data_IF_708045919313
#
_entry.id   IF_708045919313
#
_cell.length_a   1.000
_cell.length_b   1.000
_cell.length_c   1.000
_cell.angle_alpha   90.00
_cell.angle_beta   90.00
_cell.angle_gamma   90.00
#
_symmetry.space_group_name_H-M   'P 1'
#
loop_
_entity.id
_entity.type
_entity.pdbx_description
1 polymer ?
#
# COMPACT_ATOMS: atom_id res chain seq x y z
N UNK A 1 53.88 -22.27 -10.78
CA UNK A 1 53.79 -20.86 -10.55
C UNK A 1 52.82 -20.49 -10.22
N UNK A 2 52.52 -19.27 -9.50
CA UNK A 2 51.49 -18.67 -8.63
C UNK A 2 51.13 -17.35 -8.78
N UNK A 3 50.36 -17.04 -9.41
CA UNK A 3 49.68 -15.61 -9.88
C UNK A 3 48.35 -15.31 -8.69
N UNK A 4 48.52 -14.72 -7.40
CA UNK A 4 47.53 -14.08 -6.65
C UNK A 4 47.71 -13.01 -7.63
N UNK A 5 46.42 -12.54 -7.38
CA UNK A 5 45.92 -11.17 -8.00
C UNK A 5 44.61 -10.56 -7.02
N UNK A 6 45.50 -9.68 -5.69
CA UNK A 6 44.70 -9.13 -4.81
C UNK A 6 43.17 -8.18 -5.10
N UNK A 7 42.53 -8.90 -3.85
CA UNK A 7 41.39 -8.33 -3.45
C UNK A 7 41.77 -6.67 -3.53
N UNK A 8 40.39 -6.22 -3.82
CA UNK A 8 40.25 -4.70 -3.17
C UNK A 8 38.90 -4.33 -2.97
N UNK A 9 38.36 -4.32 -1.56
CA UNK A 9 37.67 -3.89 -0.78
C UNK A 9 37.12 -2.39 -0.83
N UNK A 10 36.26 -2.08 -1.60
CA UNK A 10 35.65 -0.71 -1.35
C UNK A 10 34.98 -0.56 -0.14
N UNK A 11 35.52 -0.01 0.79
CA UNK A 11 34.80 0.04 2.45
C UNK A 11 34.26 1.46 2.39
N UNK A 12 32.77 1.93 1.92
CA UNK A 12 32.66 3.67 2.14
C UNK A 12 32.64 4.09 3.65
N UNK A 13 33.20 4.40 4.18
CA UNK A 13 33.52 4.90 5.69
C UNK A 13 32.25 5.96 5.54
N UNK A 14 31.39 5.96 6.60
CA UNK A 14 30.25 6.95 6.75
C UNK A 14 31.12 7.47 8.17
N UNK A 15 31.36 8.63 8.97
CA UNK A 15 31.63 8.99 10.29
C UNK A 15 30.41 8.87 11.02
N UNK A 16 30.73 8.51 12.61
CA UNK A 16 30.00 8.74 13.61
C UNK A 16 30.58 10.40 14.33
N UNK A 17 29.09 10.84 14.91
CA UNK A 17 29.49 11.51 16.32
C UNK A 17 28.69 12.70 16.37
N UNK A 18 28.64 13.01 17.45
CA UNK A 18 27.56 12.50 18.64
C UNK A 18 26.24 12.56 19.37
N UNK A 19 25.97 11.43 19.91
CA UNK A 19 25.01 12.04 21.11
C UNK A 19 24.76 13.31 21.74
N UNK A 20 23.68 13.72 21.56
CA UNK A 20 23.17 14.96 22.49
C UNK A 20 21.72 14.48 23.27
N UNK A 21 21.62 13.92 24.76
CA UNK A 21 21.06 13.83 25.54
C UNK A 21 20.04 14.76 26.27
N UNK A 22 18.69 15.20 25.85
CA UNK A 22 18.26 16.07 27.28
C UNK A 22 16.85 15.93 26.91
N UNK A 23 16.36 15.29 28.49
CA UNK A 23 15.75 15.86 29.12
C UNK A 23 13.52 15.03 28.88
N UNK A 24 13.69 13.99 29.69
CA UNK A 24 12.05 14.02 30.02
C UNK A 24 11.50 15.19 30.61
N UNK A 25 10.36 15.43 30.61
CA UNK A 25 9.38 16.11 31.21
C UNK A 25 7.94 15.45 31.50
N UNK A 26 7.45 15.46 32.83
CA UNK A 26 6.79 14.75 32.93
C UNK A 26 5.09 15.77 33.12
N UNK A 27 4.23 15.73 32.34
CA UNK A 27 3.01 16.43 32.81
C UNK A 27 2.23 15.43 33.63
N UNK A 28 2.34 16.17 34.88
CA UNK A 28 1.08 15.59 36.02
C UNK A 28 -0.04 16.66 35.85
N UNK A 29 -0.93 15.99 35.74
CA UNK A 29 -2.22 16.65 35.82
C UNK A 29 -2.82 16.42 37.53
N UNK A 30 -3.24 16.99 37.90
CA UNK A 30 -3.76 16.94 39.20
C UNK A 30 -5.59 16.36 39.59
N UNK A 31 -5.61 15.53 40.53
CA UNK A 31 -6.82 15.25 40.69
C UNK A 31 -7.01 15.92 41.80
N UNK A 32 -8.35 15.79 41.72
CA UNK A 32 -9.70 16.40 42.84
C UNK A 32 -10.40 15.66 43.40
N UNK A 33 -9.91 15.53 44.99
CA UNK A 33 -11.00 14.56 45.63
C UNK A 33 -12.26 14.52 46.50
N UNK A 34 -13.04 13.88 46.30
CA UNK A 34 -14.14 13.49 46.53
C UNK A 34 -14.51 14.93 47.22
N UNK A 35 -16.46 15.47 47.07
CA UNK A 35 -17.20 15.99 48.06
C UNK A 35 -18.60 15.70 47.39
N UNK A 36 -19.72 15.58 48.39
CA UNK A 36 -21.09 15.42 48.10
C UNK A 36 -21.86 16.73 47.48
N UNK A 37 -22.93 16.30 46.73
CA UNK A 37 -24.10 17.11 46.83
C UNK A 37 -24.96 17.13 45.14
N UNK A 38 -26.18 17.08 45.28
CA UNK A 38 -27.47 17.25 44.50
C UNK A 38 -27.24 16.88 43.02
N UNK A 39 -28.30 16.06 42.49
CA UNK A 39 -28.35 15.92 41.04
C UNK A 39 -29.04 18.09 40.08
N UNK A 40 -27.88 18.09 39.78
CA UNK A 40 -28.50 19.35 39.06
C UNK A 40 -28.38 18.99 37.21
N UNK A 41 -29.08 19.89 36.62
CA UNK A 41 -29.46 19.23 35.72
C UNK A 41 -28.40 20.06 34.39
N UNK A 42 -27.67 19.13 34.50
CA UNK A 42 -26.30 19.45 32.84
C UNK A 42 -26.57 19.41 31.58
N UNK A 43 -26.90 20.13 30.97
CA UNK A 43 -26.82 20.22 29.35
C UNK A 43 -26.08 19.37 28.75
N UNK A 44 -25.92 18.45 28.24
CA UNK A 44 -24.88 17.76 27.64
C UNK A 44 -24.16 18.89 26.14
N UNK A 45 -22.85 19.27 25.89
CA UNK A 45 -22.25 19.83 25.28
C UNK A 45 -22.66 18.97 23.89
N UNK A 46 -23.67 19.37 23.15
CA UNK A 46 -23.82 18.92 21.60
C UNK A 46 -22.59 18.92 20.94
N UNK A 47 -22.49 18.11 20.56
CA UNK A 47 -21.36 17.50 19.79
C UNK A 47 -21.38 18.67 18.33
N UNK A 48 -20.55 19.28 17.93
CA UNK A 48 -20.81 20.23 16.42
C UNK A 48 -21.27 18.58 15.50
N UNK A 49 -22.05 18.86 15.06
CA UNK A 49 -22.70 17.90 14.18
C UNK A 49 -22.00 19.08 12.88
N UNK A 50 -20.77 18.38 11.84
CA UNK A 50 -20.88 19.43 11.00
C UNK A 50 -21.83 19.31 10.24
N UNK A 51 -22.76 20.78 9.66
CA UNK A 51 -23.72 20.53 8.99
C UNK A 51 -23.71 19.73 7.92
N UNK A 52 -24.52 18.70 7.66
CA UNK A 52 -24.74 17.86 6.78
C UNK A 52 -25.02 18.78 5.43
N UNK A 53 -24.26 18.36 4.10
CA UNK A 53 -23.79 18.75 2.93
C UNK A 53 -25.45 19.28 2.40
N UNK A 54 -25.90 20.29 2.22
CA UNK A 54 -27.68 20.82 2.08
C UNK A 54 -27.80 20.87 0.66
N UNK A 55 -28.06 19.42 0.55
CA UNK A 55 -28.24 19.18 -1.43
C UNK A 55 -29.11 20.15 -1.59
N UNK A 56 -28.55 21.35 -1.72
CA UNK A 56 -29.27 22.60 -2.87
C UNK A 56 -30.12 21.92 -4.01
N UNK A 57 -31.60 21.67 -3.63
CA UNK A 57 -33.17 21.09 -4.56
C UNK A 57 -32.48 22.25 -6.15
N UNK A 58 -31.78 21.67 -6.52
CA UNK A 58 -31.60 22.26 -8.24
C UNK A 58 -32.96 21.26 -8.77
N UNK A 59 -33.31 22.33 -9.25
CA UNK A 59 -35.11 22.43 -9.61
C UNK A 59 -34.66 21.85 -10.65
N UNK A 60 -35.59 20.73 -11.22
CA UNK A 60 -35.72 20.02 -12.28
C UNK A 60 -35.83 20.90 -13.90
N UNK A 61 -34.82 20.85 -14.43
CA UNK A 61 -34.91 21.89 -15.36
C UNK A 61 -34.62 21.08 -16.98
N UNK A 62 -35.35 20.31 -17.78
CA UNK A 62 -35.16 19.91 -18.78
C UNK A 62 -33.98 20.48 -19.87
N UNK A 63 -33.44 20.00 -20.77
CA UNK A 63 -32.80 20.32 -21.49
C UNK A 63 -32.01 21.46 -21.93
N UNK A 64 -31.97 22.31 -21.34
CA UNK A 64 -32.14 24.31 -22.15
C UNK A 64 -30.57 24.12 -21.77
N UNK A 65 -30.12 24.32 -23.05
CA UNK A 65 -28.73 24.50 -23.32
C UNK A 65 -27.73 25.98 -22.45
N UNK A 66 -27.39 25.16 -21.83
CA UNK A 66 -26.40 26.36 -20.92
C UNK A 66 -25.87 27.41 -21.33
N UNK A 67 -26.48 28.54 -21.33
CA UNK A 67 -25.93 30.20 -22.18
C UNK A 67 -24.18 30.18 -21.87
N UNK A 68 -23.35 30.15 -22.52
CA UNK A 68 -22.03 30.26 -22.84
C UNK A 68 -21.75 31.56 -22.13
N UNK A 69 -21.89 32.26 -20.75
CA UNK A 69 -21.31 33.79 -20.39
C UNK A 69 -20.38 33.27 -19.67
N UNK A 70 -19.52 34.39 -19.87
CA UNK A 70 -18.18 34.70 -19.00
C UNK A 70 -18.21 34.06 -17.07
N UNK A 71 -19.66 34.27 -16.95
CA UNK A 71 -19.60 33.56 -15.39
C UNK A 71 -20.06 32.15 -15.55
N UNK A 72 -20.44 31.77 -16.64
CA UNK A 72 -20.75 30.34 -16.34
C UNK A 72 -19.42 29.61 -16.87
N UNK A 73 -18.74 29.89 -17.51
CA UNK A 73 -17.56 29.86 -17.72
C UNK A 73 -16.56 29.67 -16.79
N UNK A 74 -16.41 30.51 -15.89
CA UNK A 74 -15.67 30.44 -14.62
C UNK A 74 -15.53 29.72 -13.70
N UNK A 75 -17.14 29.22 -13.59
CA UNK A 75 -17.65 28.14 -12.68
C UNK A 75 -17.01 26.97 -13.01
N UNK A 76 -17.29 26.82 -14.87
CA UNK A 76 -17.08 25.57 -14.94
C UNK A 76 -15.67 24.83 -15.16
N UNK A 77 -14.64 26.08 -15.09
CA UNK A 77 -13.10 26.09 -14.97
C UNK A 77 -13.14 25.85 -13.25
N UNK A 78 -13.78 26.81 -12.75
CA UNK A 78 -12.75 26.42 -10.74
C UNK A 78 -13.81 24.90 -10.68
N UNK A 79 -14.43 24.34 -11.20
CA UNK A 79 -15.23 23.11 -10.53
C UNK A 79 -14.10 21.62 -11.51
N UNK A 80 -13.55 21.70 -13.19
CA UNK A 80 -12.50 20.98 -13.30
C UNK A 80 -11.69 21.35 -12.77
N UNK A 81 -11.03 22.83 -12.12
CA UNK A 81 -9.71 22.52 -11.70
C UNK A 81 -9.72 21.88 -10.01
N UNK A 82 -11.16 21.72 -9.26
CA UNK A 82 -11.69 21.21 -8.02
C UNK A 82 -11.23 19.29 -8.45
N UNK A 83 -12.25 18.90 -9.57
CA UNK A 83 -12.14 17.93 -9.98
C UNK A 83 -10.60 17.49 -9.99
N UNK A 84 -9.88 18.28 -10.89
CA UNK A 84 -8.69 17.74 -11.29
C UNK A 84 -7.44 17.77 -9.44
N UNK A 85 -7.40 18.51 -8.74
CA UNK A 85 -6.81 18.75 -7.47
C UNK A 85 -7.64 17.00 -6.77
N UNK A 86 -8.87 17.66 -6.72
CA UNK A 86 -9.74 15.75 -5.98
C UNK A 86 -8.87 14.67 -6.40
N UNK A 87 -8.46 14.29 -7.79
CA UNK A 87 -8.17 12.99 -8.28
C UNK A 87 -6.92 13.16 -7.94
N UNK A 88 -5.94 14.55 -8.07
CA UNK A 88 -4.33 13.87 -7.65
C UNK A 88 -3.87 14.03 -6.21
N UNK A 89 -5.07 14.37 -5.46
CA UNK A 89 -4.90 13.91 -4.01
C UNK A 89 -5.01 12.49 -3.43
N UNK A 90 -6.30 12.43 -3.80
CA UNK A 90 -6.66 10.68 -4.21
C UNK A 90 -5.25 10.06 -4.67
N UNK A 91 -5.31 10.13 -5.96
CA UNK A 91 -4.25 9.32 -6.13
C UNK A 91 -2.48 8.78 -5.24
N UNK A 92 -2.15 10.67 -4.67
CA UNK A 92 -1.28 10.69 -3.55
C UNK A 92 -1.32 9.89 -2.46
N UNK A 93 -2.34 9.80 -1.88
CA UNK A 93 -3.16 9.26 -0.41
C UNK A 93 -2.73 7.12 -1.27
N UNK A 94 -3.49 7.07 -2.23
CA UNK A 94 -3.50 5.99 -2.89
C UNK A 94 -1.75 5.19 -3.09
N UNK A 95 -1.21 6.31 -3.41
CA UNK A 95 0.32 6.12 -3.77
C UNK A 95 0.74 6.03 -2.09
N UNK A 96 0.80 6.57 -1.12
CA UNK A 96 1.07 6.43 0.21
C UNK A 96 1.07 5.36 1.05
N UNK A 97 -0.59 4.90 0.79
CA UNK A 97 -1.12 3.71 1.59
C UNK A 97 -0.69 2.20 1.20
N UNK A 98 0.00 2.10 -0.54
CA UNK A 98 0.64 1.24 -0.77
C UNK A 98 1.82 1.10 -0.58
N UNK A 99 2.68 2.60 -0.29
CA UNK A 99 3.85 2.24 0.05
C UNK A 99 4.02 2.17 1.66
N UNK A 100 3.26 2.34 2.66
CA UNK A 100 3.11 1.81 3.75
C UNK A 100 2.47 0.50 3.49
N UNK A 101 2.13 -0.09 3.07
CA UNK A 101 1.49 -1.35 3.26
C UNK A 101 2.62 -2.58 2.83
N UNK A 102 3.27 -1.72 1.27
CA UNK A 102 4.36 -2.56 1.30
C UNK A 102 5.84 -2.61 2.66
N UNK A 103 5.91 -1.33 3.20
CA UNK A 103 7.15 -1.46 4.48
C UNK A 103 6.23 -2.25 5.66
N UNK A 104 4.81 -2.27 5.90
CA UNK A 104 4.20 -3.35 7.22
C UNK A 104 4.13 -4.62 6.21
N UNK A 105 4.18 -5.15 5.41
CA UNK A 105 4.41 -6.20 4.80
C UNK A 105 5.84 -6.95 5.10
N UNK A 106 7.33 -5.99 5.04
CA UNK A 106 8.67 -6.49 4.77
C UNK A 106 9.06 -6.60 6.02
N UNK A 107 8.54 -5.62 7.28
CA UNK A 107 8.86 -5.47 8.38
C UNK A 107 8.20 -6.54 9.51
N UNK A 108 6.70 -7.48 8.98
CA UNK A 108 6.12 -7.96 9.43
C UNK A 108 6.59 -9.96 8.80
N UNK A 109 7.45 -9.81 7.84
CA UNK A 109 7.60 -10.60 7.10
C UNK A 109 9.35 -11.05 7.78
N UNK A 110 10.08 -10.31 8.36
CA UNK A 110 11.32 -10.01 8.71
C UNK A 110 10.85 -10.72 10.26
N UNK A 111 9.70 -10.01 11.18
CA UNK A 111 9.58 -10.64 12.48
C UNK A 111 8.98 -11.96 12.38
N UNK A 112 8.26 -12.68 11.34
CA UNK A 112 7.81 -13.94 11.04
C UNK A 112 8.87 -14.73 10.75
N UNK A 113 9.87 -14.48 10.21
CA UNK A 113 11.14 -15.10 9.70
C UNK A 113 11.83 -15.48 10.95
N UNK A 114 12.13 -14.27 11.78
CA UNK A 114 13.34 -14.38 13.44
C UNK A 114 12.35 -15.58 14.42
N UNK A 115 11.10 -15.11 14.59
CA UNK A 115 10.03 -16.17 15.22
C UNK A 115 9.64 -17.51 15.07
N UNK A 116 9.88 -17.55 13.58
CA UNK A 116 9.77 -18.59 12.68
C UNK A 116 11.23 -19.69 12.96
N UNK A 117 12.08 -18.81 12.62
CA UNK A 117 13.30 -19.45 12.76
C UNK A 117 13.30 -20.12 14.51
N UNK A 118 13.21 -19.25 15.62
CA UNK A 118 13.24 -19.97 16.87
C UNK A 118 12.08 -20.77 17.14
N UNK A 119 11.39 -21.09 16.51
CA UNK A 119 10.36 -22.32 16.52
C UNK A 119 10.70 -23.53 15.71
N UNK A 120 11.55 -23.45 15.18
CA UNK A 120 12.24 -24.50 14.25
C UNK A 120 13.33 -24.90 15.15
N UNK A 121 14.10 -24.15 15.82
CA UNK A 121 15.50 -24.83 16.85
C UNK A 121 14.47 -25.34 17.62
N UNK A 122 13.90 -24.78 18.51
CA UNK A 122 12.63 -25.56 19.34
C UNK A 122 12.12 -26.91 18.91
N UNK A 123 11.24 -27.26 17.68
CA UNK A 123 10.92 -28.09 17.44
C UNK A 123 12.44 -29.16 16.49
N UNK A 124 13.10 -29.00 16.41
CA UNK A 124 14.49 -30.00 15.82
C UNK A 124 14.73 -30.31 17.43
N UNK A 125 14.80 -29.67 18.86
CA UNK A 125 14.71 -30.58 19.98
C UNK A 125 14.32 -31.07 20.11
N UNK A 126 12.53 -30.65 20.19
CA UNK A 126 11.10 -31.63 20.78
C UNK A 126 10.44 -31.63 18.98
N UNK A 127 10.71 -32.58 17.99
CA UNK A 127 9.69 -32.35 17.61
C UNK A 127 7.94 -32.41 17.48
N UNK A 128 7.76 -33.01 18.93
CA UNK A 128 5.97 -33.22 19.50
C UNK A 128 5.77 -32.12 20.55
N UNK A 129 6.47 -31.32 20.26
CA UNK A 129 5.82 -29.87 21.13
C UNK A 129 4.68 -29.37 20.36
N UNK A 130 3.56 -29.51 20.67
CA UNK A 130 2.67 -29.04 20.28
C UNK A 130 2.19 -27.45 19.99
N UNK A 131 2.91 -26.61 21.46
CA UNK A 131 2.62 -25.40 21.48
C UNK A 131 3.38 -24.76 20.26
N UNK A 132 4.71 -25.29 20.25
CA UNK A 132 5.72 -24.41 19.01
C UNK A 132 5.47 -25.21 17.65
N UNK A 133 4.72 -26.72 17.55
CA UNK A 133 4.23 -26.70 16.41
C UNK A 133 3.01 -26.24 15.91
N UNK A 134 1.77 -25.35 16.96
CA UNK A 134 0.35 -24.46 16.73
C UNK A 134 1.05 -23.65 16.16
N UNK A 135 1.92 -22.62 16.95
CA UNK A 135 2.55 -21.51 16.71
C UNK A 135 3.42 -21.61 15.33
N UNK A 136 4.32 -22.67 14.80
CA UNK A 136 5.06 -22.71 13.41
C UNK A 136 3.96 -22.35 12.35
N UNK A 137 3.05 -23.28 12.63
CA UNK A 137 1.62 -23.39 11.59
C UNK A 137 1.24 -22.10 11.56
N UNK A 138 0.89 -20.96 12.75
CA UNK A 138 0.23 -19.75 12.19
C UNK A 138 1.37 -18.88 11.80
N UNK A 139 2.38 -19.10 12.15
CA UNK A 139 3.29 -18.34 11.75
C UNK A 139 3.93 -18.66 9.76
N UNK A 140 3.79 -19.60 9.45
CA UNK A 140 3.59 -20.27 7.93
C UNK A 140 2.40 -19.68 7.34
N UNK A 141 0.85 -19.50 8.48
CA UNK A 141 0.03 -19.26 6.99
C UNK A 141 0.00 -17.59 7.36
N UNK A 142 0.49 -16.94 8.41
CA UNK A 142 0.67 -15.22 8.28
C UNK A 142 1.77 -15.03 6.89
N UNK A 143 2.69 -16.24 6.96
CA UNK A 143 3.56 -15.63 6.05
C UNK A 143 2.80 -15.87 4.65
N UNK A 144 2.38 -17.04 4.38
CA UNK A 144 2.35 -16.91 2.90
C UNK A 144 0.94 -16.01 2.82
N UNK A 145 -0.06 -15.52 3.62
CA UNK A 145 -1.07 -14.33 3.86
C UNK A 145 -0.13 -13.19 3.48
N UNK A 146 0.85 -13.28 4.04
CA UNK A 146 1.26 -11.33 3.60
C UNK A 146 2.29 -11.50 2.79
N UNK A 147 2.89 -12.55 1.51
CA UNK A 147 3.33 -13.14 0.56
C UNK A 147 2.76 -12.46 -0.43
N UNK A 148 1.39 -13.06 -0.23
CA UNK A 148 0.09 -12.65 -1.10
C UNK A 148 0.02 -11.10 -1.10
N UNK A 149 -0.51 -10.54 0.18
CA UNK A 149 -0.47 -9.02 0.12
C UNK A 149 0.40 -8.19 -0.86
N UNK A 150 1.61 -8.65 -0.19
CA UNK A 150 2.70 -7.62 -1.01
C UNK A 150 2.90 -8.01 -2.12
N UNK A 151 2.55 -8.90 -2.87
CA UNK A 151 2.32 -9.46 -4.92
C UNK A 151 1.00 -8.25 -5.00
N UNK A 152 -0.20 -8.56 -4.41
CA UNK A 152 -1.07 -7.51 -4.67
C UNK A 152 -0.79 -5.97 -4.36
N UNK A 153 0.23 -5.81 -3.54
CA UNK A 153 0.47 -4.22 -3.62
C UNK A 153 1.67 -3.87 -4.72
N UNK A 154 2.44 -4.53 -5.03
CA UNK A 154 3.51 -4.61 -6.03
C UNK A 154 2.76 -4.63 -7.07
N UNK A 155 1.60 -5.30 -7.52
CA UNK A 155 1.13 -5.22 -8.93
C UNK A 155 0.18 -3.63 -8.96
N UNK A 156 -0.36 -3.39 -7.95
CA UNK A 156 -1.39 -2.34 -7.67
C UNK A 156 -0.14 -0.71 -7.99
N UNK A 157 0.75 -0.57 -7.14
CA UNK A 157 1.52 0.00 -7.51
C UNK A 157 2.11 -0.28 -9.31
N UNK A 158 2.41 -0.83 -10.03
CA UNK A 158 2.87 -0.75 -11.08
C UNK A 158 1.44 -0.70 -11.98
N UNK A 159 0.26 -0.79 -11.61
CA UNK A 159 -0.89 -0.21 -11.98
C UNK A 159 -1.13 1.22 -12.26
N UNK A 160 -0.84 1.52 -11.17
CA UNK A 160 -0.78 3.28 -10.70
C UNK A 160 0.67 4.28 -11.63
N UNK A 161 1.73 3.36 -11.60
CA UNK A 161 2.75 3.83 -12.85
C UNK A 161 2.12 3.83 -14.01
N UNK A 162 1.44 2.68 -14.47
CA UNK A 162 0.92 2.48 -16.02
C UNK A 162 0.32 3.65 -15.97
N UNK A 163 -0.85 3.83 -15.33
CA UNK A 163 -2.30 5.29 -15.23
C UNK A 163 -1.29 6.43 -15.50
N UNK A 164 -0.20 6.46 -14.93
CA UNK A 164 0.56 7.82 -14.76
C UNK A 164 0.88 8.45 -16.50
N UNK A 165 2.16 7.04 -16.84
CA UNK A 165 2.52 6.98 -17.90
C UNK A 165 1.67 7.16 -19.08
N UNK A 166 0.26 6.80 -19.01
CA UNK A 166 -0.36 6.59 -20.17
C UNK A 166 -1.04 7.52 -20.49
N UNK A 167 -0.92 8.45 -19.08
CA UNK A 167 -1.86 9.92 -19.17
C UNK A 167 -0.66 11.43 -19.41
N UNK A 168 0.39 11.02 -19.73
CA UNK A 168 1.77 11.59 -19.68
C UNK A 168 1.77 11.62 -21.23
N UNK A 169 1.62 10.08 -21.48
CA UNK A 169 1.80 10.00 -23.20
C UNK A 169 0.76 10.50 -23.55
N UNK A 170 -0.74 10.17 -23.32
CA UNK A 170 -2.19 11.04 -24.25
C UNK A 170 -2.31 12.63 -23.78
N UNK A 171 -1.29 13.06 -23.05
CA UNK A 171 -1.40 14.67 -23.28
C UNK A 171 -0.44 15.10 -24.12
N UNK A 172 1.27 14.29 -24.69
CA UNK A 172 1.92 14.89 -25.44
C UNK A 172 1.12 14.46 -26.80
N UNK A 173 0.45 13.03 -26.90
CA UNK A 173 -0.45 12.48 -28.42
C UNK A 173 -1.76 13.85 -28.66
N UNK A 174 -2.39 14.72 -27.68
CA UNK A 174 -3.29 15.65 -27.45
C UNK A 174 -2.72 16.97 -27.97
N UNK A 175 -1.54 17.24 -27.51
CA UNK A 175 -0.74 18.44 -28.06
C UNK A 175 -0.17 18.65 -29.26
N UNK A 176 0.31 17.37 -29.61
CA UNK A 176 0.97 16.89 -31.30
C UNK A 176 -0.10 17.01 -31.99
N UNK A 177 -1.61 16.73 -31.85
CA UNK A 177 -2.53 16.71 -32.60
C UNK A 177 -2.98 18.23 -32.91
N UNK A 178 -2.68 18.96 -31.96
CA UNK A 178 -2.88 20.93 -32.20
C UNK A 178 -1.81 21.64 -32.88
N UNK A 179 -1.33 20.52 -33.43
CA UNK A 179 -0.20 21.38 -34.27
C UNK A 179 -0.09 20.63 -35.57
N UNK A 180 -0.33 21.62 -36.15
CA UNK A 180 -0.46 21.08 -38.18
C UNK A 180 1.11 20.27 -38.23
N UNK A 181 0.52 19.05 -38.56
CA UNK A 181 1.15 18.11 -39.73
C UNK A 181 3.02 18.21 -40.05
N UNK A 182 3.69 17.39 -39.50
CA UNK A 182 4.73 16.99 -40.14
C UNK A 182 5.54 15.90 -39.09
N UNK A 183 5.10 15.26 -37.78
CA UNK A 183 5.96 14.06 -37.31
C UNK A 183 5.03 12.88 -37.24
N UNK A 184 4.64 12.02 -38.68
CA UNK A 184 3.94 10.98 -38.38
C UNK A 184 5.07 9.73 -37.57
N UNK A 185 6.13 9.88 -37.31
CA UNK A 185 7.39 9.09 -37.17
C UNK A 185 6.71 9.12 -35.95
N UNK A 186 6.93 10.50 -35.15
CA UNK A 186 6.52 10.76 -33.94
C UNK A 186 5.07 10.27 -33.06
N UNK A 187 3.99 10.39 -34.03
CA UNK A 187 2.85 10.32 -33.98
C UNK A 187 2.84 8.44 -33.78
N UNK A 188 3.65 7.83 -34.61
CA UNK A 188 3.45 6.09 -34.56
C UNK A 188 4.20 5.99 -33.67
N UNK A 189 5.30 6.21 -33.00
CA UNK A 189 6.07 5.92 -31.97
C UNK A 189 5.49 6.38 -30.58
N UNK A 190 4.99 7.65 -30.27
CA UNK A 190 4.07 7.81 -29.34
C UNK A 190 2.69 6.59 -29.10
N UNK A 191 1.93 6.22 -30.26
CA UNK A 191 0.74 5.42 -30.45
C UNK A 191 1.67 4.01 -29.87
N UNK A 192 2.81 3.29 -30.19
CA UNK A 192 3.22 2.56 -30.14
C UNK A 192 3.16 2.01 -28.84
N UNK A 193 4.16 3.37 -28.06
CA UNK A 193 4.30 3.31 -26.47
C UNK A 193 2.80 3.39 -25.85
N UNK A 194 1.82 3.93 -25.84
CA UNK A 194 0.43 3.86 -25.33
C UNK A 194 -0.19 2.45 -25.67
N UNK A 195 0.23 1.73 -26.88
CA UNK A 195 -0.04 0.53 -27.02
C UNK A 195 0.22 -0.49 -26.43
N UNK A 196 1.90 -0.35 -25.70
CA UNK A 196 3.07 -1.17 -24.80
C UNK A 196 2.17 -0.80 -23.32
N UNK A 197 2.20 -0.04 -23.01
CA UNK A 197 1.20 0.57 -21.59
C UNK A 197 -0.07 -0.16 -21.41
N UNK A 198 -0.85 -0.23 -22.57
CA UNK A 198 -2.01 -0.72 -22.21
C UNK A 198 -1.73 -1.75 -22.35
N UNK A 199 -0.58 -2.99 -22.80
CA UNK A 199 -0.70 -4.13 -22.85
C UNK A 199 -0.02 -4.76 -21.95
N UNK A 200 0.92 -3.75 -21.24
CA UNK A 200 1.33 -4.25 -20.02
C UNK A 200 0.35 -4.26 -18.56
N UNK A 201 -0.45 -3.39 -18.73
CA UNK A 201 -2.08 -2.84 -18.02
C UNK A 201 -2.39 -3.97 -18.22
N UNK A 202 -2.44 -4.75 -19.23
CA UNK A 202 -3.63 -6.29 -19.41
C UNK A 202 -2.66 -7.27 -18.51
N UNK A 203 -1.06 -7.24 -18.74
CA UNK A 203 -0.54 -8.42 -17.95
C UNK A 203 -1.00 -8.13 -16.53
N UNK A 204 -1.09 -6.77 -16.10
CA UNK A 204 -0.85 -6.68 -14.59
C UNK A 204 -2.51 -6.86 -13.83
N UNK A 205 -3.16 -7.14 -15.20
CA UNK A 205 -4.56 -7.07 -14.28
C UNK A 205 -4.44 -8.68 -14.15
N UNK A 206 -3.96 -9.72 -15.36
CA UNK A 206 -4.26 -10.70 -14.91
C UNK A 206 -2.97 -11.66 -13.90
N UNK A 207 -2.10 -10.47 -13.98
CA UNK A 207 -0.89 -11.25 -12.40
C UNK A 207 -2.10 -10.83 -11.69
N UNK A 208 -3.01 -9.95 -11.55
CA UNK A 208 -3.43 -9.42 -9.76
C UNK A 208 -4.97 -10.36 -9.87
N UNK A 209 -5.33 -11.01 -10.84
CA UNK A 209 -6.49 -12.11 -10.55
C UNK A 209 -5.56 -13.40 -10.37
N UNK A 210 -4.46 -13.62 -10.61
CA UNK A 210 -3.60 -15.05 -10.08
C UNK A 210 -3.45 -14.72 -8.64
N UNK A 211 -2.83 -13.48 -8.29
CA UNK A 211 -2.92 -13.36 -6.85
C UNK A 211 -4.03 -13.37 -6.02
N UNK A 212 -4.47 -13.06 -6.25
CA UNK A 212 -6.05 -12.87 -5.83
C UNK A 212 -6.42 -14.44 -5.72
N UNK A 213 -6.35 -15.17 -6.70
CA UNK A 213 -6.27 -16.85 -6.74
C UNK A 213 -5.74 -17.39 -5.80
N UNK A 214 -4.22 -17.26 -5.62
CA UNK A 214 -2.96 -17.76 -4.91
C UNK A 214 -3.60 -17.29 -3.20
N UNK A 215 -3.96 -16.29 -3.31
CA UNK A 215 -4.77 -15.86 -1.91
C UNK A 215 -6.00 -16.91 -1.39
N UNK A 216 -6.62 -16.83 -1.70
CA UNK A 216 -7.79 -17.92 -1.98
C UNK A 216 -7.27 -20.03 -1.27
N UNK A 217 -6.14 -20.19 -1.74
CA UNK A 217 -5.47 -21.24 -2.17
C UNK A 217 -4.43 -21.57 -0.61
N UNK A 218 -4.42 -20.06 -0.18
CA UNK A 218 -3.81 -20.57 1.37
C UNK A 218 -4.49 -20.83 2.17
N UNK A 219 -5.53 -20.69 2.28
CA UNK A 219 -6.63 -21.73 3.88
C UNK A 219 -6.32 -23.24 3.01
N UNK A 220 -6.99 -23.68 2.53
CA UNK A 220 -6.62 -25.00 1.90
C UNK A 220 -5.26 -25.74 1.96
N UNK A 221 -4.18 -24.78 1.30
CA UNK A 221 -2.89 -25.38 1.40
C UNK A 221 -2.70 -25.41 2.93
N UNK A 222 -2.93 -24.12 3.81
CA UNK A 222 -2.33 -24.70 5.35
C UNK A 222 -3.00 -26.00 6.19
N UNK A 223 -4.29 -26.09 5.50
CA UNK A 223 -5.23 -27.14 6.43
C UNK A 223 -4.81 -28.82 5.87
N UNK A 224 -4.19 -28.48 4.34
CA UNK A 224 -3.16 -29.73 4.01
C UNK A 224 -2.10 -30.16 4.40
N UNK A 225 -1.42 -29.05 4.98
CA UNK A 225 -0.07 -28.66 5.50
C UNK A 225 -0.41 -29.30 7.30
N UNK A 226 -1.29 -28.81 7.74
CA UNK A 226 -2.02 -29.48 9.12
C UNK A 226 -2.27 -30.95 9.03
N UNK A 227 -2.75 -31.78 7.92
CA UNK A 227 -3.41 -32.53 7.78
C UNK A 227 -1.98 -34.04 7.72
N UNK A 228 -0.77 -33.34 7.21
CA UNK A 228 0.47 -34.54 7.45
C UNK A 228 0.59 -34.63 8.56
N UNK A 229 0.36 -34.41 10.04
CA UNK A 229 0.13 -34.29 11.03
C UNK A 229 0.97 -33.51 12.08
N UNK A 230 1.12 -33.36 13.42
CA UNK A 230 1.82 -32.67 14.41
C UNK A 230 3.42 -33.02 14.66
N UNK A 231 4.09 -33.96 13.88
CA UNK A 231 5.43 -34.11 14.36
C UNK A 231 5.96 -33.18 12.81
N UNK A 232 7.33 -32.67 13.83
CA UNK A 232 8.42 -31.60 13.17
C UNK A 232 9.09 -32.70 11.80
N UNK A 233 9.26 -33.68 12.79
CA UNK A 233 10.14 -34.70 11.78
C UNK A 233 9.37 -34.75 10.00
N UNK A 234 8.33 -34.42 9.79
CA UNK A 234 7.22 -34.41 8.87
C UNK A 234 7.58 -33.31 7.48
N UNK A 235 8.54 -32.17 8.37
CA UNK A 235 8.34 -30.86 7.77
C UNK A 235 9.84 -30.70 7.19
N UNK A 236 10.06 -29.58 6.43
CA UNK A 236 11.69 -29.23 6.18
C UNK A 236 11.24 -28.26 6.71
N UNK A 237 12.29 -27.41 7.39
CA UNK A 237 12.45 -26.00 8.17
C UNK A 237 11.94 -25.05 6.66
N UNK A 238 11.44 -23.98 7.31
CA UNK A 238 11.18 -22.98 6.17
C UNK A 238 11.73 -21.57 6.54
N UNK A 239 11.57 -21.55 7.31
CA UNK A 239 12.61 -20.14 8.11
C UNK A 239 13.52 -20.14 7.98
N UNK A 240 14.46 -21.19 8.16
CA UNK A 240 15.73 -21.74 8.17
C UNK A 240 16.57 -21.31 7.00
N UNK A 241 16.30 -21.53 6.00
CA UNK A 241 16.85 -21.79 4.50
C UNK A 241 16.80 -20.51 3.58
N UNK A 242 16.37 -19.19 4.41
CA UNK A 242 17.05 -18.23 3.69
C UNK A 242 17.89 -17.44 4.01
#
# INVERSE_FOLDING_TARGET
MTHQCKVRTNLLLIPETPSSSAQSSPCTSPHPVTSNGEPDNRDVPCAAVAPSPRMESEAYNSPSHIPVNEKNIRIFQKRAEKIRRQHDDERRRSAQEIQRGLQECEIRLEEIRSLGQSMEMKLLEDPENNWAMETWFALVHEREVLKCKEVMLKLSKREMELEVKYRDLNLRFKQLGEGMNDNLAANSDLLAAMLAVVEEKKEVNRLSENAKQSYKEVNPSMQALREKGRSFQKFKPIFSCL
#
